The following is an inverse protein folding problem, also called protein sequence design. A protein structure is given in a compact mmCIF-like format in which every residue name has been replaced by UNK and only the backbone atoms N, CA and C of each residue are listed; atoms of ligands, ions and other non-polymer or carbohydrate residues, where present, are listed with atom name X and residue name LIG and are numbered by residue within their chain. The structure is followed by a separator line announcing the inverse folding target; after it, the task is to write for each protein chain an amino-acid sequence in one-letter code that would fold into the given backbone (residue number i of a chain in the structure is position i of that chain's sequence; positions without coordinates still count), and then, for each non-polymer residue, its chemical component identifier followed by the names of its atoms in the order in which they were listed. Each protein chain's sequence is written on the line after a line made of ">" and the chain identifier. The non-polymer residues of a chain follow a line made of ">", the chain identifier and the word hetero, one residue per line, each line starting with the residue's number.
data_IF_450249276386
#
_entry.id   IF_450249276386
#
_cell.length_a   1.000
_cell.length_b   1.000
_cell.length_c   1.000
_cell.angle_alpha   90.00
_cell.angle_beta   90.00
_cell.angle_gamma   90.00
#
_symmetry.space_group_name_H-M   'P 1'
#
loop_
_entity.id
_entity.type
_entity.pdbx_description
1 polymer ?
#
# COMPACT_ATOMS: atom_id res chain seq x y z
N UNK A 1 -2.38 -43.72 14.32
CA UNK A 1 -2.36 -42.41 13.80
C UNK A 1 -2.20 -42.33 12.21
N UNK A 2 -3.21 -41.88 12.22
CA UNK A 2 -4.00 -41.72 11.04
C UNK A 2 -4.70 -40.09 10.75
N UNK A 3 -3.95 -40.11 9.12
CA UNK A 3 -3.76 -38.97 8.08
C UNK A 3 -5.36 -38.40 7.42
N UNK A 4 -6.83 -38.04 8.32
CA UNK A 4 -8.13 -37.75 7.82
C UNK A 4 -8.07 -36.37 6.99
N UNK A 5 -8.54 -37.32 5.35
CA UNK A 5 -8.98 -36.17 4.90
C UNK A 5 -10.56 -35.69 4.76
N UNK A 6 -10.82 -34.68 5.04
CA UNK A 6 -12.42 -34.22 4.37
C UNK A 6 -12.14 -34.04 3.06
N UNK A 7 -12.48 -35.06 2.40
CA UNK A 7 -12.43 -34.96 1.11
C UNK A 7 -14.03 -35.06 0.37
N UNK A 8 -14.27 -35.00 -0.54
CA UNK A 8 -15.64 -34.91 -1.65
C UNK A 8 -16.03 -36.49 -2.05
N UNK A 9 -17.24 -36.99 -1.68
CA UNK A 9 -17.86 -37.73 -2.68
C UNK A 9 -19.04 -37.44 -3.08
N UNK A 10 -19.40 -36.68 -3.65
CA UNK A 10 -20.75 -35.70 -4.62
C UNK A 10 -21.53 -35.20 -3.70
N UNK A 11 -21.93 -34.11 -4.54
CA UNK A 11 -23.42 -32.89 -4.90
C UNK A 11 -23.13 -32.34 -3.56
N UNK A 12 -23.38 -31.85 -2.40
CA UNK A 12 -22.87 -31.28 -1.85
C UNK A 12 -22.35 -29.75 -1.26
N UNK A 13 -23.12 -28.50 -1.11
CA UNK A 13 -22.29 -27.48 -1.47
C UNK A 13 -20.82 -27.67 0.03
N UNK A 14 -21.15 -28.36 0.78
CA UNK A 14 -20.51 -28.67 2.27
C UNK A 14 -21.13 -29.55 2.41
N UNK A 15 -19.77 -30.21 3.58
CA UNK A 15 -20.00 -31.46 4.49
C UNK A 15 -20.11 -31.43 5.81
N UNK A 16 -20.73 -32.21 6.44
CA UNK A 16 -21.04 -31.97 7.89
C UNK A 16 -20.39 -32.84 8.64
N UNK A 17 -18.85 -32.45 9.92
CA UNK A 17 -18.29 -32.73 10.96
C UNK A 17 -18.62 -33.96 11.15
N UNK A 18 -20.12 -34.36 11.60
CA UNK A 18 -20.45 -35.94 12.59
C UNK A 18 -20.97 -36.99 11.06
N UNK A 19 -21.01 -36.15 9.63
CA UNK A 19 -21.04 -37.64 8.77
C UNK A 19 -19.98 -37.98 8.30
N UNK A 20 -19.80 -39.90 8.36
CA UNK A 20 -19.16 -40.27 8.31
C UNK A 20 -18.45 -39.76 6.59
N UNK A 21 -19.30 -39.56 5.90
CA UNK A 21 -19.69 -39.12 4.11
C UNK A 21 -18.62 -38.35 4.16
N UNK A 22 -18.50 -37.34 4.88
CA UNK A 22 -17.37 -36.06 4.57
C UNK A 22 -16.13 -36.59 5.12
N UNK A 23 -15.36 -38.25 5.08
CA UNK A 23 -14.65 -38.45 5.51
C UNK A 23 -13.99 -39.69 4.89
N UNK A 24 -12.63 -39.18 4.21
CA UNK A 24 -12.11 -40.07 3.47
C UNK A 24 -11.97 -41.81 3.70
N UNK A 25 -11.62 -42.14 5.02
CA UNK A 25 -12.05 -43.03 5.94
C UNK A 25 -13.16 -43.84 5.66
N UNK A 26 -14.61 -43.21 4.87
CA UNK A 26 -15.61 -43.29 6.10
C UNK A 26 -16.14 -43.83 7.43
N UNK A 27 -14.79 -43.06 8.27
CA UNK A 27 -15.04 -42.62 9.77
C UNK A 27 -14.85 -41.61 10.59
N UNK A 28 -15.50 -41.56 11.25
CA UNK A 28 -15.49 -40.26 12.00
C UNK A 28 -13.75 -40.06 12.32
N UNK A 29 -13.33 -38.67 12.53
CA UNK A 29 -12.07 -37.43 13.40
C UNK A 29 -11.89 -38.64 14.59
N UNK A 30 -11.06 -38.61 15.14
CA UNK A 30 -10.91 -38.88 16.41
C UNK A 30 -9.90 -37.70 17.13
N UNK A 31 -9.52 -37.89 18.14
CA UNK A 31 -8.99 -36.84 18.75
C UNK A 31 -7.30 -37.03 18.28
N UNK A 32 -6.87 -38.42 18.19
CA UNK A 32 -5.46 -38.48 17.29
C UNK A 32 -5.16 -38.44 16.29
N UNK A 33 -6.08 -38.01 15.32
CA UNK A 33 -6.13 -38.30 14.29
C UNK A 33 -5.38 -36.49 13.46
N UNK A 34 -4.83 -36.89 12.55
CA UNK A 34 -4.41 -35.38 11.76
C UNK A 34 -5.11 -34.97 11.01
N UNK A 35 -5.90 -34.06 10.99
CA UNK A 35 -7.32 -33.73 10.28
C UNK A 35 -6.48 -32.91 9.05
N UNK A 36 -7.55 -32.74 7.54
CA UNK A 36 -6.74 -32.17 6.70
C UNK A 36 -8.57 -31.47 5.76
N UNK A 37 -8.27 -30.59 6.03
CA UNK A 37 -10.00 -29.79 5.24
C UNK A 37 -9.59 -29.38 3.88
N UNK A 38 -9.93 -30.14 2.99
CA UNK A 38 -10.01 -30.10 1.62
C UNK A 38 -11.18 -29.23 1.13
N UNK A 39 -12.20 -29.55 1.67
CA UNK A 39 -13.48 -28.78 0.96
C UNK A 39 -14.35 -28.60 1.93
N UNK A 40 -15.03 -27.17 2.02
CA UNK A 40 -15.72 -26.69 3.26
C UNK A 40 -16.80 -27.69 4.14
N UNK A 41 -16.42 -27.96 5.05
CA UNK A 41 -16.82 -28.42 6.27
C UNK A 41 -17.70 -27.96 7.25
N UNK A 42 -18.98 -28.41 7.22
CA UNK A 42 -19.92 -27.41 8.50
C UNK A 42 -19.26 -28.35 9.76
N UNK A 43 -18.50 -27.41 10.82
CA UNK A 43 -18.11 -27.83 12.28
C UNK A 43 -19.69 -27.74 13.19
N UNK A 44 -20.04 -29.28 13.53
CA UNK A 44 -20.97 -29.52 13.90
C UNK A 44 -21.16 -30.03 15.60
N UNK A 45 -20.20 -29.95 15.69
CA UNK A 45 -19.72 -30.95 17.25
C UNK A 45 -18.87 -30.11 18.10
N UNK A 46 -18.57 -30.61 19.28
CA UNK A 46 -17.40 -30.14 20.24
C UNK A 46 -16.49 -31.01 19.68
N UNK A 47 -15.30 -30.95 19.63
CA UNK A 47 -14.02 -31.92 19.23
C UNK A 47 -12.59 -30.98 20.04
N UNK A 48 -11.61 -31.90 20.10
CA UNK A 48 -10.46 -31.90 20.85
C UNK A 48 -9.53 -32.76 19.82
N UNK A 49 -8.64 -31.60 19.28
CA UNK A 49 -7.34 -32.20 18.35
C UNK A 49 -6.03 -32.27 19.40
N UNK A 50 -5.84 -33.38 19.53
CA UNK A 50 -4.75 -33.78 20.37
C UNK A 50 -3.21 -34.00 19.31
N UNK A 51 -3.46 -33.71 17.96
CA UNK A 51 -2.62 -33.46 16.94
C UNK A 51 -2.32 -31.98 16.05
N UNK A 52 -2.82 -32.28 14.53
CA UNK A 52 -2.48 -31.44 13.61
C UNK A 52 -4.22 -31.63 12.79
N UNK A 53 -4.45 -29.87 13.39
CA UNK A 53 -5.70 -30.04 11.97
C UNK A 53 -5.19 -28.90 11.04
N UNK A 54 -5.64 -29.31 9.65
CA UNK A 54 -5.16 -28.33 8.66
C UNK A 54 -6.43 -27.61 7.58
N UNK A 55 -6.61 -26.49 7.86
CA UNK A 55 -7.32 -25.76 6.43
C UNK A 55 -6.92 -25.51 5.46
N UNK A 56 -6.58 -26.47 4.00
CA UNK A 56 -6.19 -25.70 2.90
C UNK A 56 -6.64 -24.12 2.43
N UNK A 57 -6.38 -23.53 1.54
CA UNK A 57 -6.98 -22.40 0.92
C UNK A 57 -7.90 -22.36 0.11
N UNK A 58 -8.75 -21.28 -0.04
CA UNK A 58 -9.89 -21.60 -0.37
C UNK A 58 -11.15 -22.11 -0.24
N UNK A 59 -11.16 -22.97 0.98
CA UNK A 59 -12.05 -23.80 1.65
C UNK A 59 -12.36 -23.30 2.89
N UNK A 60 -13.52 -23.91 3.48
CA UNK A 60 -14.33 -23.16 5.00
C UNK A 60 -14.25 -25.04 6.10
N UNK A 61 -13.72 -24.43 6.93
CA UNK A 61 -14.32 -25.44 8.70
C UNK A 61 -15.25 -24.12 9.05
N UNK A 62 -16.78 -24.28 8.78
CA UNK A 62 -17.33 -23.31 9.10
C UNK A 62 -18.25 -23.79 10.35
N UNK A 63 -18.76 -22.96 11.64
CA UNK A 63 -19.30 -23.65 12.56
C UNK A 63 -21.26 -23.56 11.54
N UNK A 64 -21.66 -24.57 12.63
CA UNK A 64 -23.30 -25.21 12.53
C UNK A 64 -23.71 -25.44 14.05
N UNK A 65 -25.12 -24.54 14.08
CA UNK A 65 -25.72 -24.41 15.12
C UNK A 65 -24.96 -23.60 16.33
N UNK A 66 -25.53 -23.71 17.67
CA UNK A 66 -25.10 -23.06 18.73
C UNK A 66 -24.24 -23.92 19.95
N UNK A 67 -23.38 -23.11 20.66
CA UNK A 67 -22.39 -24.06 21.05
C UNK A 67 -21.59 -24.81 21.02
N UNK A 68 -20.58 -23.91 20.03
CA UNK A 68 -19.84 -25.60 19.24
C UNK A 68 -18.56 -25.28 19.79
N UNK A 69 -17.40 -26.24 20.17
CA UNK A 69 -16.20 -26.22 20.36
C UNK A 69 -15.17 -26.75 19.55
N UNK A 70 -13.83 -26.25 19.80
CA UNK A 70 -13.09 -26.66 19.23
C UNK A 70 -11.98 -26.51 20.38
N UNK A 71 -11.34 -27.99 20.28
CA UNK A 71 -10.20 -27.56 22.09
C UNK A 71 -9.01 -27.97 21.21
N UNK A 72 -7.59 -27.07 21.81
CA UNK A 72 -6.42 -27.98 21.25
C UNK A 72 -5.71 -27.95 22.45
N UNK A 73 -5.75 -29.60 22.83
CA UNK A 73 -4.54 -30.04 23.75
C UNK A 73 -2.85 -29.37 23.74
N UNK A 74 -2.10 -29.44 24.75
CA UNK A 74 -1.00 -29.59 24.93
C UNK A 74 -0.46 -30.08 23.48
N UNK A 75 0.65 -29.19 22.84
CA UNK A 75 0.98 -29.37 21.81
C UNK A 75 0.62 -29.56 20.24
N UNK A 76 -0.94 -29.70 20.28
CA UNK A 76 -1.38 -29.88 19.38
C UNK A 76 -1.58 -28.36 18.48
N UNK A 77 -1.53 -28.55 17.43
CA UNK A 77 -1.35 -27.62 16.31
C UNK A 77 -2.46 -27.20 15.10
N UNK A 78 -3.11 -26.20 15.19
CA UNK A 78 -3.74 -25.39 14.04
C UNK A 78 -3.24 -24.69 13.06
N UNK A 79 -3.33 -25.24 11.71
CA UNK A 79 -3.01 -24.18 10.71
C UNK A 79 -3.95 -24.03 10.03
N UNK A 80 -4.61 -22.88 9.74
CA UNK A 80 -5.57 -22.42 9.04
C UNK A 80 -4.75 -21.59 7.52
N UNK A 81 -4.91 -22.04 6.37
CA UNK A 81 -5.02 -21.18 4.96
C UNK A 81 -6.00 -20.90 4.20
N UNK A 82 -7.36 -21.16 5.02
CA UNK A 82 -8.69 -20.83 4.31
C UNK A 82 -9.33 -19.95 5.33
N UNK A 83 -10.88 -20.70 5.32
CA UNK A 83 -11.66 -19.69 6.19
C UNK A 83 -12.34 -20.42 7.33
N UNK A 84 -11.37 -20.29 8.54
CA UNK A 84 -11.81 -21.05 9.57
C UNK A 84 -12.92 -19.86 10.61
N UNK A 85 -14.41 -20.46 10.30
CA UNK A 85 -15.49 -20.01 11.16
C UNK A 85 -15.62 -20.69 12.28
N UNK A 86 -15.48 -20.41 13.59
CA UNK A 86 -15.87 -21.31 14.78
C UNK A 86 -16.87 -20.71 15.86
N UNK A 87 -17.67 -21.08 16.85
CA UNK A 87 -17.88 -20.40 17.63
C UNK A 87 -16.93 -20.21 19.05
N UNK A 88 -16.24 -21.20 19.13
CA UNK A 88 -15.19 -20.83 20.45
C UNK A 88 -13.96 -22.09 20.25
N UNK A 89 -12.72 -21.50 20.12
CA UNK A 89 -11.67 -22.26 20.37
C UNK A 89 -10.82 -22.07 21.91
N UNK A 90 -10.89 -23.07 22.57
CA UNK A 90 -10.51 -23.20 23.65
C UNK A 90 -8.69 -23.82 23.27
N UNK A 91 -8.18 -22.97 23.15
CA UNK A 91 -6.48 -22.89 23.05
C UNK A 91 -5.82 -23.68 24.80
N UNK A 92 -5.44 -24.89 24.85
CA UNK A 92 -4.98 -25.38 26.09
C UNK A 92 -3.45 -25.63 25.68
N UNK A 93 -2.74 -24.69 25.33
CA UNK A 93 -1.37 -25.04 24.92
C UNK A 93 -0.83 -25.98 24.01
N UNK A 94 -1.96 -25.76 22.77
CA UNK A 94 -1.40 -26.04 21.52
C UNK A 94 -0.65 -24.32 20.59
N UNK A 95 -0.94 -24.42 19.73
CA UNK A 95 -0.65 -23.60 18.44
C UNK A 95 -1.33 -23.09 17.08
N UNK A 96 -1.84 -22.33 17.35
CA UNK A 96 -2.78 -21.73 16.08
C UNK A 96 -2.18 -20.83 15.43
N UNK A 97 -1.97 -21.46 14.28
CA UNK A 97 -0.90 -20.83 13.04
C UNK A 97 -2.02 -20.28 11.78
N UNK A 98 -2.88 -18.86 11.67
CA UNK A 98 -3.46 -18.53 10.63
C UNK A 98 -2.75 -17.53 9.67
N UNK A 99 -3.04 -18.28 8.46
CA UNK A 99 -2.26 -17.40 7.47
C UNK A 99 -3.51 -17.21 6.34
N UNK A 100 -5.02 -17.95 6.58
CA UNK A 100 -6.18 -17.10 5.98
C UNK A 100 -6.93 -16.51 6.68
N UNK A 101 -8.78 -16.59 6.60
CA UNK A 101 -9.59 -15.98 7.61
C UNK A 101 -9.48 -16.71 9.06
N UNK A 102 -9.47 -16.00 9.73
CA UNK A 102 -10.09 -16.69 11.20
C UNK A 102 -10.82 -15.89 11.97
N UNK A 103 -12.19 -16.51 12.33
CA UNK A 103 -13.33 -16.04 12.96
C UNK A 103 -13.79 -16.46 14.36
N UNK A 104 -14.08 -15.87 15.49
CA UNK A 104 -14.49 -16.54 16.57
C UNK A 104 -15.59 -15.65 17.00
N UNK A 105 -16.75 -16.49 17.47
CA UNK A 105 -17.94 -15.66 17.42
C UNK A 105 -17.83 -15.90 19.53
N UNK A 106 -16.52 -15.96 20.04
CA UNK A 106 -17.09 -16.53 21.78
C UNK A 106 -15.60 -15.99 21.77
N UNK A 107 -15.47 -16.22 23.34
CA UNK A 107 -13.68 -16.37 23.72
C UNK A 107 -13.01 -17.36 23.48
N UNK A 108 -11.68 -16.41 22.53
CA UNK A 108 -10.76 -16.90 22.50
C UNK A 108 -9.53 -17.59 23.62
N UNK A 109 -9.23 -18.05 24.06
CA UNK A 109 -7.77 -18.97 24.27
C UNK A 109 -6.73 -18.39 24.95
N UNK A 110 -6.46 -19.37 26.27
CA UNK A 110 -5.52 -19.05 27.34
C UNK A 110 -4.03 -19.27 26.72
N UNK A 111 -3.18 -18.95 25.34
CA UNK A 111 -2.05 -19.50 24.79
C UNK A 111 -2.12 -18.84 23.46
N UNK A 112 -0.60 -19.06 23.24
CA UNK A 112 0.07 -18.55 21.99
C UNK A 112 -1.33 -18.49 20.05
N UNK A 113 -1.29 -17.76 19.96
CA UNK A 113 -2.10 -17.41 18.63
C UNK A 113 -0.52 -16.77 17.38
N UNK A 114 -0.43 -17.16 16.36
CA UNK A 114 0.32 -16.63 15.57
C UNK A 114 -0.39 -16.46 14.43
N UNK A 115 -0.72 -14.96 14.03
CA UNK A 115 -1.47 -14.47 12.96
C UNK A 115 -0.57 -13.70 11.91
N UNK A 116 -0.69 -14.38 10.59
CA UNK A 116 0.09 -14.15 9.61
C UNK A 116 -0.81 -14.01 7.98
N UNK A 117 -1.97 -13.89 8.65
CA UNK A 117 -3.29 -13.70 7.97
C UNK A 117 -4.37 -13.02 9.04
N UNK A 118 -5.75 -12.60 8.22
CA UNK A 118 -6.66 -11.86 8.96
C UNK A 118 -7.57 -12.64 10.13
N UNK A 119 -7.72 -11.77 10.71
CA UNK A 119 -8.30 -12.13 11.89
C UNK A 119 -9.93 -11.37 12.34
N UNK A 120 -10.87 -11.62 11.74
CA UNK A 120 -12.11 -11.04 11.82
C UNK A 120 -12.79 -11.78 13.02
N UNK A 121 -13.15 -10.66 14.16
CA UNK A 121 -14.13 -11.41 15.33
C UNK A 121 -14.96 -10.39 15.46
N UNK A 122 -15.71 -11.12 16.23
CA UNK A 122 -16.93 -10.12 16.95
C UNK A 122 -16.21 -9.99 18.58
N UNK A 123 -15.31 -11.02 19.26
CA UNK A 123 -14.19 -10.31 20.23
C UNK A 123 -13.29 -11.39 20.32
N UNK A 124 -11.66 -10.46 20.33
CA UNK A 124 -10.64 -11.35 20.36
C UNK A 124 -10.64 -11.43 21.68
N UNK A 125 -10.63 -12.69 22.66
CA UNK A 125 -9.95 -12.67 23.98
C UNK A 125 -8.82 -13.48 24.02
N UNK A 126 -7.64 -12.76 24.53
CA UNK A 126 -6.45 -13.41 25.24
C UNK A 126 -6.62 -13.30 26.62
N UNK A 127 -6.38 -14.93 27.15
CA UNK A 127 -5.90 -15.06 29.04
C UNK A 127 -5.00 -15.78 29.18
N UNK A 128 -3.65 -15.10 29.48
CA UNK A 128 -2.59 -15.62 30.00
C UNK A 128 -1.70 -16.38 28.73
N UNK A 129 -2.19 -16.05 27.43
CA UNK A 129 -1.06 -16.44 26.13
C UNK A 129 -0.43 -15.32 25.29
N UNK A 130 0.34 -15.59 24.49
CA UNK A 130 1.21 -14.46 23.76
C UNK A 130 0.41 -14.82 22.02
N UNK A 131 -0.45 -13.64 21.93
CA UNK A 131 -0.71 -13.22 20.34
C UNK A 131 0.22 -12.60 19.89
N UNK A 132 0.84 -12.87 18.32
CA UNK A 132 1.38 -12.21 17.70
C UNK A 132 1.27 -12.06 16.16
N UNK A 133 0.94 -10.57 15.90
CA UNK A 133 0.06 -10.28 14.83
C UNK A 133 1.36 -9.78 13.93
N UNK A 134 1.34 -10.04 12.18
CA UNK A 134 2.55 -9.93 11.56
C UNK A 134 2.12 -9.14 10.39
N UNK A 135 0.48 -9.59 10.17
CA UNK A 135 -0.19 -9.24 9.16
C UNK A 135 -1.36 -9.77 9.01
N UNK A 136 -2.14 -8.89 9.89
CA UNK A 136 -3.48 -9.58 9.74
C UNK A 136 -4.92 -9.14 8.30
N UNK A 137 -4.31 -8.79 7.38
CA UNK A 137 -4.71 -8.33 5.85
C UNK A 137 -6.28 -7.19 6.23
N UNK A 138 -7.33 -7.78 5.52
CA UNK A 138 -8.15 -6.64 5.87
C UNK A 138 -9.65 -6.75 7.03
N UNK A 139 -8.89 -7.20 7.71
CA UNK A 139 -10.16 -7.73 8.65
C UNK A 139 -9.72 -7.02 10.03
N UNK A 140 -10.27 -5.94 10.22
CA UNK A 140 -11.15 -5.38 11.67
C UNK A 140 -11.46 -6.23 12.64
N UNK A 141 -11.15 -7.17 13.80
CA UNK A 141 -11.53 -7.22 14.77
C UNK A 141 -12.66 -6.17 15.19
N UNK A 142 -13.90 -7.01 16.16
CA UNK A 142 -14.96 -6.19 16.78
C UNK A 142 -14.76 -6.09 17.90
N UNK A 143 -13.83 -6.37 18.52
CA UNK A 143 -13.11 -6.26 19.90
C UNK A 143 -12.12 -6.99 20.50
N UNK A 144 -11.08 -6.77 21.35
CA UNK A 144 -10.25 -7.15 21.82
C UNK A 144 -9.43 -6.82 23.23
N UNK A 145 -9.78 -8.26 24.27
CA UNK A 145 -9.79 -8.24 25.44
C UNK A 145 -8.41 -9.38 25.87
N UNK A 146 -7.68 -8.38 26.33
CA UNK A 146 -6.57 -9.08 27.12
C UNK A 146 -6.51 -9.25 28.42
N UNK A 147 -6.47 -10.41 28.52
CA UNK A 147 -6.84 -10.71 30.25
C UNK A 147 -5.80 -11.28 30.70
N UNK A 148 -4.58 -10.63 30.91
CA UNK A 148 -3.03 -11.29 31.39
C UNK A 148 -2.74 -11.93 30.70
N UNK A 149 -2.94 -11.94 29.27
CA UNK A 149 -1.37 -12.34 28.04
C UNK A 149 -0.89 -11.31 27.89
N UNK A 150 0.16 -12.18 26.32
CA UNK A 150 1.38 -10.91 25.81
C UNK A 150 0.61 -10.69 24.34
N UNK A 151 0.49 -9.22 23.68
CA UNK A 151 0.13 -9.39 22.77
C UNK A 151 1.35 -8.72 21.88
N UNK A 152 1.91 -9.16 20.82
CA UNK A 152 2.82 -8.28 20.00
C UNK A 152 2.66 -8.10 18.33
N UNK A 153 2.27 -6.73 18.25
CA UNK A 153 2.11 -6.45 16.91
C UNK A 153 3.15 -5.44 16.17
N UNK A 154 3.56 -6.60 15.16
CA UNK A 154 4.60 -6.30 13.84
C UNK A 154 4.30 -5.80 13.21
N UNK A 155 2.94 -4.97 12.84
CA UNK A 155 2.19 -4.38 11.04
C UNK A 155 0.76 -3.77 11.87
N UNK A 156 0.06 -3.94 10.86
CA UNK A 156 -0.93 -3.22 11.08
C UNK A 156 -2.52 -4.47 11.61
N UNK A 157 -2.85 -4.01 12.73
CA UNK A 157 -3.32 -4.49 13.53
C UNK A 157 -5.10 -3.52 13.60
N UNK A 158 -6.34 -3.35 13.05
CA UNK A 158 -7.34 -2.92 13.70
C UNK A 158 -8.31 -3.76 14.65
N UNK A 159 -8.38 -3.14 15.90
CA UNK A 159 -9.54 -3.45 16.03
C UNK A 159 -10.85 -2.38 16.60
N UNK A 160 -12.00 -2.92 17.05
CA UNK A 160 -13.27 -1.78 17.40
C UNK A 160 -13.21 -1.34 18.42
N UNK A 161 -13.31 -2.23 19.62
CA UNK A 161 -13.09 -1.99 21.47
C UNK A 161 -11.40 -2.73 21.10
N UNK A 162 -10.34 -1.82 22.30
CA UNK A 162 -9.62 -2.75 22.77
C UNK A 162 -9.36 -2.64 24.49
N UNK A 163 -9.22 -3.70 24.90
CA UNK A 163 -9.26 -3.54 26.79
C UNK A 163 -8.38 -4.73 27.50
N UNK A 164 -7.30 -4.16 27.35
CA UNK A 164 -5.57 -4.16 28.14
C UNK A 164 -6.20 -4.80 29.82
N UNK A 165 -6.30 -5.60 30.25
CA UNK A 165 -6.79 -6.25 31.65
C UNK A 165 -5.29 -6.32 32.33
N UNK A 166 -5.25 -6.07 34.19
CA UNK A 166 -4.16 -6.83 34.16
C UNK A 166 -3.60 -8.33 34.48
N UNK A 167 -2.68 -8.78 34.38
CA UNK A 167 -1.51 -8.52 34.33
C UNK A 167 -1.30 -8.44 32.92
N UNK A 168 -2.03 -8.39 31.69
CA UNK A 168 -1.90 -7.99 30.60
C UNK A 168 -0.84 -7.25 29.68
N UNK A 169 -0.16 -7.61 28.67
CA UNK A 169 0.77 -7.03 27.97
C UNK A 169 0.38 -6.85 26.45
N UNK A 170 0.87 -5.52 26.02
CA UNK A 170 0.84 -5.34 24.43
C UNK A 170 1.82 -4.78 23.92
N UNK A 171 2.57 -5.47 22.53
CA UNK A 171 3.97 -4.70 22.10
C UNK A 171 3.98 -4.45 20.98
N UNK A 172 3.99 -2.77 20.36
CA UNK A 172 3.38 -2.23 19.20
C UNK A 172 5.38 -2.24 18.97
N UNK A 173 5.26 -2.88 17.37
CA UNK A 173 6.78 -2.82 17.52
C UNK A 173 6.98 -1.49 16.30
N UNK A 174 8.10 -1.39 15.90
CA UNK A 174 8.96 0.26 15.38
C UNK A 174 7.90 0.05 14.30
N UNK A 175 7.51 -0.55 13.31
CA UNK A 175 6.63 -1.35 12.00
C UNK A 175 5.47 -1.23 12.49
N UNK A 176 4.84 -1.89 13.42
CA UNK A 176 3.80 -2.00 14.02
C UNK A 176 2.38 -0.54 13.91
N UNK A 177 1.33 -0.70 13.65
CA UNK A 177 0.62 -0.22 14.03
C UNK A 177 -0.47 -0.45 14.71
N UNK A 178 -1.41 -0.37 15.80
CA UNK A 178 -2.55 -0.26 16.34
C UNK A 178 -3.97 0.32 15.98
N UNK A 179 -4.91 0.10 15.03
CA UNK A 179 -5.92 1.11 14.89
C UNK A 179 -7.56 0.73 16.06
N UNK A 180 -7.94 2.07 16.16
CA UNK A 180 -9.39 1.54 17.26
C UNK A 180 -10.35 2.81 16.62
N UNK A 181 -11.52 1.96 16.95
CA UNK A 181 -12.86 2.49 16.07
C UNK A 181 -13.91 2.92 17.60
N UNK A 182 -13.76 2.33 18.70
CA UNK A 182 -13.81 2.26 20.13
C UNK A 182 -12.94 3.14 21.03
N UNK A 183 -13.33 3.48 22.22
CA UNK A 183 -12.60 3.81 23.69
C UNK A 183 -12.08 2.68 23.78
N UNK A 184 -10.30 2.67 24.09
CA UNK A 184 -9.64 1.94 24.74
C UNK A 184 -9.44 2.25 26.22
N UNK A 185 -9.51 1.01 26.79
CA UNK A 185 -9.13 0.59 28.16
C UNK A 185 -8.25 -0.05 28.48
N UNK A 186 -7.00 0.65 29.26
CA UNK A 186 -5.80 -0.21 29.68
C UNK A 186 -5.36 0.15 31.08
N UNK A 187 -5.46 -1.05 31.29
CA UNK A 187 -5.47 -1.77 33.03
C UNK A 187 -3.54 -2.09 33.13
N UNK A 188 -3.48 -2.78 32.18
CA UNK A 188 -2.07 -3.48 31.81
C UNK A 188 -0.92 -2.96 32.00
N UNK A 189 -0.11 -3.42 30.87
CA UNK A 189 0.67 -2.31 30.13
C UNK A 189 0.82 -2.36 28.79
N UNK A 190 1.10 -1.23 28.11
CA UNK A 190 1.30 -1.18 26.73
C UNK A 190 2.56 -1.06 26.48
N UNK A 191 3.56 -1.56 25.98
CA UNK A 191 4.88 -1.00 24.51
C UNK A 191 4.45 -0.56 23.41
N UNK A 192 4.69 1.00 23.42
CA UNK A 192 4.57 1.37 22.15
C UNK A 192 5.66 2.00 21.42
N UNK A 193 6.02 1.15 20.27
CA UNK A 193 7.76 2.02 19.95
C UNK A 193 6.95 2.15 18.16
N UNK A 194 5.62 1.73 18.11
CA UNK A 194 4.99 2.07 16.16
C UNK A 194 4.04 3.25 16.43
N UNK A 195 2.88 3.10 15.96
CA UNK A 195 1.56 4.21 16.03
C UNK A 195 0.40 3.10 16.37
N UNK A 196 -0.26 3.88 17.26
CA UNK A 196 -1.73 3.70 18.03
C UNK A 196 -2.52 4.51 17.47
N UNK A 197 -3.35 4.00 16.77
CA UNK A 197 -4.16 5.39 16.30
C UNK A 197 -5.84 5.47 16.70
N UNK A 198 -5.94 6.27 17.30
CA UNK A 198 -7.72 6.17 17.18
C UNK A 198 -8.46 7.86 17.23
N UNK A 199 -9.10 7.63 16.11
CA UNK A 199 -9.74 8.60 15.49
C UNK A 199 -10.65 9.50 15.80
N UNK A 200 -11.58 8.69 16.93
CA UNK A 200 -12.94 9.53 17.88
C UNK A 200 -12.72 8.51 18.87
N UNK A 201 -11.79 8.82 19.79
CA UNK A 201 -12.20 7.61 21.25
C UNK A 201 -10.81 8.19 22.37
N UNK A 202 -10.86 7.58 23.18
CA UNK A 202 -10.04 8.08 23.84
C UNK A 202 -9.78 6.89 25.10
N UNK A 203 -8.38 7.20 25.32
CA UNK A 203 -7.82 6.05 25.88
C UNK A 203 -7.94 5.96 27.60
N UNK A 204 -8.56 5.52 27.79
CA UNK A 204 -8.65 5.26 29.50
C UNK A 204 -7.63 4.22 30.23
N UNK A 205 -6.85 5.09 30.67
CA UNK A 205 -5.04 4.40 31.01
C UNK A 205 -5.65 4.40 32.56
N UNK A 206 -5.63 3.30 33.52
CA UNK A 206 -5.44 2.99 34.79
C UNK A 206 -4.49 2.06 34.83
N UNK A 207 -2.94 1.82 33.65
CA UNK A 207 -2.22 0.73 33.44
C UNK A 207 -1.00 2.06 33.15
N UNK A 208 -0.11 0.79 32.77
CA UNK A 208 1.09 1.53 31.84
C UNK A 208 1.20 1.83 30.94
N UNK A 209 1.81 2.93 30.06
CA UNK A 209 1.87 2.86 28.85
C UNK A 209 3.79 3.51 29.02
N UNK A 210 4.19 2.62 28.09
CA UNK A 210 5.77 2.95 27.96
C UNK A 210 6.26 2.96 26.54
N UNK A 211 7.55 2.74 26.27
CA UNK A 211 7.59 2.82 24.82
C UNK A 211 9.37 3.58 24.66
N UNK A 212 9.82 3.54 23.33
CA UNK A 212 11.19 3.97 22.84
C UNK A 212 10.41 4.83 21.26
N UNK A 213 10.23 5.83 21.30
CA UNK A 213 10.03 6.71 20.28
C UNK A 213 8.69 6.17 19.60
N UNK A 214 7.56 5.96 20.00
CA UNK A 214 6.42 5.39 19.03
C UNK A 214 5.20 6.50 19.15
N UNK A 215 4.38 6.17 18.82
CA UNK A 215 3.35 7.47 18.64
C UNK A 215 1.96 6.87 19.18
N UNK A 216 1.12 7.94 19.61
CA UNK A 216 -0.13 8.11 20.17
C UNK A 216 -0.88 9.22 19.40
N UNK A 217 -1.59 8.67 18.22
CA UNK A 217 -2.33 9.57 17.14
C UNK A 217 -3.81 9.70 17.79
N UNK A 218 -4.24 10.11 17.88
CA UNK A 218 -5.69 10.40 19.09
C UNK A 218 -6.34 11.81 18.73
N UNK A 219 -7.51 11.80 17.46
CA UNK A 219 -8.49 12.67 17.60
C UNK A 219 -9.37 13.42 18.94
N UNK A 220 -9.56 12.47 19.51
CA UNK A 220 -10.07 12.80 20.71
C UNK A 220 -8.73 13.06 22.21
N UNK A 221 -9.83 12.98 23.64
CA UNK A 221 -9.42 12.88 24.67
C UNK A 221 -8.37 11.89 25.00
N UNK A 222 -7.43 12.35 25.95
CA UNK A 222 -6.54 11.02 26.51
C UNK A 222 -6.38 11.32 28.19
N UNK A 223 -7.25 10.26 28.52
CA UNK A 223 -7.82 10.23 30.07
C UNK A 223 -6.58 9.10 30.96
N UNK A 224 -5.70 9.84 31.86
CA UNK A 224 -4.97 9.66 32.68
C UNK A 224 -5.98 9.03 34.16
N UNK A 225 -6.35 7.92 34.33
CA UNK A 225 -6.87 7.99 35.91
C UNK A 225 -5.67 7.66 36.78
N UNK A 226 -5.95 8.10 38.13
CA UNK A 226 -4.90 7.79 39.68
C UNK A 226 -3.98 6.95 39.56
N UNK A 227 -4.30 5.76 38.93
CA UNK A 227 -3.44 4.73 38.71
C UNK A 227 -2.18 4.81 37.37
N UNK A 228 -2.68 5.65 36.63
CA UNK A 228 -2.52 5.47 35.14
C UNK A 228 -0.79 6.34 35.16
N UNK A 229 -0.10 4.86 34.27
CA UNK A 229 1.40 5.86 34.64
C UNK A 229 1.67 6.10 33.04
N UNK A 230 2.67 6.67 32.17
CA UNK A 230 2.87 6.94 31.15
C UNK A 230 4.76 7.18 31.34
N UNK A 231 5.50 6.41 31.17
CA UNK A 231 6.97 6.78 30.60
C UNK A 231 7.67 5.97 29.88
N UNK A 232 8.94 6.08 29.24
CA UNK A 232 9.50 6.25 27.93
C UNK A 232 10.84 4.96 28.47
N UNK A 233 11.50 4.23 27.87
CA UNK A 233 12.50 3.26 27.57
C UNK A 233 13.60 3.63 26.15
N UNK A 234 13.93 4.96 26.27
CA UNK A 234 14.92 5.36 25.07
C UNK A 234 14.30 6.29 23.99
N UNK A 235 13.42 6.92 24.02
CA UNK A 235 13.06 8.21 23.64
C UNK A 235 11.39 8.51 23.70
N UNK A 236 11.16 9.47 23.56
CA UNK A 236 9.40 10.05 24.17
C UNK A 236 8.70 9.50 23.53
N UNK A 237 7.20 9.50 24.08
CA UNK A 237 6.39 8.64 23.03
C UNK A 237 5.69 10.27 22.97
N UNK A 238 5.07 10.30 21.39
CA UNK A 238 4.49 11.38 21.23
C UNK A 238 3.01 10.92 21.44
N UNK A 239 2.22 12.41 22.24
CA UNK A 239 1.05 12.18 21.96
C UNK A 239 -0.04 13.44 21.75
N UNK A 240 -0.76 12.73 20.09
CA UNK A 240 -0.77 13.84 19.14
C UNK A 240 -2.29 13.76 19.35
N UNK A 241 -2.65 15.16 19.60
CA UNK A 241 -4.37 15.38 19.27
C UNK A 241 -4.57 15.87 17.89
N UNK A 242 -6.04 16.31 17.03
CA UNK A 242 -5.97 16.74 16.29
C UNK A 242 -5.69 18.18 15.87
N UNK A 243 -5.15 18.72 16.64
CA UNK A 243 -4.61 20.06 16.50
C UNK A 243 -2.90 20.14 16.54
N UNK A 244 -2.27 18.71 16.89
CA UNK A 244 -0.96 19.36 17.16
C UNK A 244 -0.62 19.53 18.74
N UNK A 245 -1.50 19.40 19.63
CA UNK A 245 -2.04 19.53 21.27
C UNK A 245 -2.19 18.75 21.49
N UNK A 246 -1.57 18.88 23.02
CA UNK A 246 -2.13 17.52 23.87
C UNK A 246 -3.57 17.54 24.03
N UNK A 247 -3.94 16.31 23.72
CA UNK A 247 -5.77 16.10 23.30
C UNK A 247 -5.92 16.52 25.15
N UNK A 248 -6.69 17.21 25.31
CA UNK A 248 -7.58 17.45 26.85
C UNK A 248 -7.62 16.43 27.60
N UNK A 249 -7.34 16.20 28.90
CA UNK A 249 -7.16 15.13 29.56
C UNK A 249 -7.34 15.60 31.18
N UNK A 250 -7.94 14.25 31.54
CA UNK A 250 -8.01 14.69 33.08
C UNK A 250 -6.76 13.75 33.53
N UNK A 251 -5.78 14.35 34.73
CA UNK A 251 -5.03 13.35 35.28
C UNK A 251 -3.76 13.22 34.75
N UNK A 252 -2.88 14.30 33.94
CA UNK A 252 -1.56 14.15 33.29
C UNK A 252 -0.49 14.65 34.78
N UNK A 253 -1.04 14.67 35.52
CA UNK A 253 0.45 14.45 37.09
C UNK A 253 1.19 13.24 36.79
N UNK A 254 1.02 12.27 36.21
CA UNK A 254 1.39 10.65 36.70
C UNK A 254 2.11 10.46 34.83
N UNK A 255 2.32 11.74 34.24
CA UNK A 255 3.21 11.61 33.07
C UNK A 255 4.46 11.78 33.40
N UNK A 256 5.63 11.09 33.06
CA UNK A 256 7.01 11.60 32.77
C UNK A 256 7.37 12.95 31.80
N UNK A 257 7.51 14.34 32.41
CA UNK A 257 7.67 15.39 31.18
C UNK A 257 8.69 15.06 30.56
N UNK A 258 9.52 14.04 30.92
CA UNK A 258 10.85 13.81 29.81
C UNK A 258 10.20 13.11 28.87
N UNK A 259 9.70 12.00 28.93
CA UNK A 259 8.67 10.69 28.46
C UNK A 259 7.56 11.09 27.36
N UNK A 260 7.19 12.25 27.21
CA UNK A 260 6.55 12.94 26.64
C UNK A 260 6.19 14.12 25.78
N UNK A 261 6.32 13.86 24.51
CA UNK A 261 6.31 15.29 23.72
C UNK A 261 5.48 15.33 22.65
N UNK A 262 4.47 16.71 22.34
CA UNK A 262 3.34 16.90 21.84
C UNK A 262 3.73 17.58 20.27
N UNK A 263 3.30 15.69 19.41
CA UNK A 263 3.07 16.45 18.20
C UNK A 263 3.11 17.97 17.66
N UNK A 264 3.67 17.87 16.52
CA UNK A 264 3.33 19.40 15.56
C UNK A 264 1.77 18.93 14.89
N UNK A 265 1.10 19.81 14.52
CA UNK A 265 -0.12 19.56 13.82
C UNK A 265 0.32 18.24 13.10
N UNK A 266 -0.68 17.24 13.52
CA UNK A 266 -1.30 15.47 12.56
C UNK A 266 -2.44 16.37 11.93
N UNK A 267 -2.73 17.18 10.95
CA UNK A 267 -3.90 16.77 10.18
C UNK A 267 -4.45 15.49 10.01
N UNK A 268 -5.65 15.09 10.32
CA UNK A 268 -6.28 13.99 10.09
C UNK A 268 -5.59 13.34 9.03
N UNK A 269 -4.93 11.98 9.81
CA UNK A 269 -4.51 11.39 8.85
C UNK A 269 -5.26 10.89 7.92
N UNK A 270 -4.62 11.27 6.54
CA UNK A 270 -5.28 10.76 4.75
C UNK A 270 -4.08 9.98 4.89
N UNK A 271 -4.90 8.13 3.95
CA UNK A 271 -3.77 7.28 3.75
C UNK A 271 -2.45 7.92 3.13
N UNK A 272 -1.60 7.76 3.51
CA UNK A 272 -0.62 8.43 2.81
C UNK A 272 -0.69 10.21 2.73
N UNK A 273 0.54 10.73 2.96
CA UNK A 273 0.77 11.80 3.02
C UNK A 273 1.70 11.75 1.49
N UNK A 274 1.54 12.14 0.40
CA UNK A 274 2.18 12.25 -0.88
C UNK A 274 2.90 13.89 -0.57
N UNK A 275 4.08 13.99 -0.30
CA UNK A 275 4.54 15.54 -0.63
C UNK A 275 5.21 15.89 -1.90
N UNK A 276 5.58 14.80 -2.46
CA UNK A 276 5.87 15.28 -4.15
C UNK A 276 6.11 13.87 -5.17
N UNK A 277 5.87 14.10 -6.64
CA UNK A 277 6.32 12.53 -7.33
C UNK A 277 6.80 14.13 -8.39
N UNK A 278 7.69 13.05 -8.75
CA UNK A 278 8.79 13.75 -9.65
C UNK A 278 9.18 13.00 -10.69
N UNK A 279 9.53 13.28 -12.10
CA UNK A 279 9.33 12.19 -12.89
C UNK A 279 10.60 13.18 -14.34
N UNK A 280 11.52 12.63 -14.65
CA UNK A 280 12.86 13.39 -15.38
C UNK A 280 13.37 12.17 -16.34
N UNK A 281 13.21 13.18 -17.48
CA UNK A 281 13.86 12.06 -19.14
C UNK A 281 15.42 12.50 -18.61
N UNK A 282 16.63 11.59 -18.52
CA UNK A 282 17.82 11.57 -18.30
C UNK A 282 18.30 10.54 -19.97
N UNK A 283 18.30 11.10 -20.55
CA UNK A 283 18.77 10.45 -22.03
C UNK A 283 17.61 9.66 -22.46
N UNK A 284 18.15 7.91 -22.17
CA UNK A 284 16.88 7.37 -22.63
C UNK A 284 16.27 6.43 -21.42
N UNK A 285 16.14 7.00 -20.35
CA UNK A 285 15.67 6.47 -19.20
C UNK A 285 14.99 7.38 -18.34
N UNK A 286 14.24 7.27 -17.61
CA UNK A 286 12.92 7.84 -17.13
C UNK A 286 13.30 7.64 -15.60
N UNK A 287 13.63 8.25 -14.75
CA UNK A 287 14.06 8.64 -13.19
C UNK A 287 12.80 9.04 -12.90
N UNK A 288 11.99 8.34 -11.13
CA UNK A 288 11.04 8.76 -10.71
C UNK A 288 11.58 8.87 -9.09
N UNK A 289 11.01 9.83 -9.10
CA UNK A 289 11.37 10.00 -7.17
C UNK A 289 10.11 10.45 -6.58
N UNK A 290 9.60 9.83 -5.20
CA UNK A 290 8.01 10.63 -4.65
C UNK A 290 9.19 10.61 -3.15
N UNK A 291 8.37 11.65 -3.04
CA UNK A 291 8.54 11.37 -1.15
C UNK A 291 7.40 11.70 -0.34
N UNK A 292 6.67 10.86 0.96
CA UNK A 292 5.72 11.28 1.58
C UNK A 292 5.92 11.70 2.93
N UNK A 293 5.23 12.63 3.55
CA UNK A 293 5.19 12.62 4.38
C UNK A 293 4.78 12.06 5.86
N UNK A 294 3.87 11.59 5.66
CA UNK A 294 3.52 10.28 6.24
C UNK A 294 2.80 9.33 5.40
N UNK A 295 2.87 7.66 6.16
CA UNK A 295 2.72 6.77 5.68
C UNK A 295 1.38 5.97 6.73
N UNK A 296 0.62 5.18 6.42
CA UNK A 296 0.10 5.01 7.43
C UNK A 296 -0.95 3.76 6.44
N UNK A 297 -0.78 2.46 6.96
CA UNK A 297 -1.07 1.48 6.95
C UNK A 297 -0.54 0.95 4.87
N UNK A 298 0.79 1.37 4.67
CA UNK A 298 1.15 1.23 3.26
C UNK A 298 1.65 -0.34 3.43
N UNK A 299 1.42 -0.42 2.22
CA UNK A 299 1.78 -1.94 1.80
C UNK A 299 3.05 -2.00 0.57
N UNK A 300 2.83 -1.04 -0.20
CA UNK A 300 3.67 -0.78 -1.23
C UNK A 300 3.10 0.29 -2.58
N UNK A 301 3.78 0.70 -3.16
CA UNK A 301 3.54 1.78 -4.14
C UNK A 301 3.96 1.02 -5.88
N UNK A 302 2.71 1.05 -6.59
CA UNK A 302 2.65 1.33 -7.93
C UNK A 302 3.08 2.15 -9.08
N UNK A 303 4.27 2.23 -10.13
CA UNK A 303 4.35 2.70 -10.81
C UNK A 303 3.56 2.57 -11.95
N UNK A 304 2.70 3.07 -12.80
CA UNK A 304 2.34 3.19 -13.96
C UNK A 304 2.54 3.92 -14.80
N UNK A 305 2.85 3.31 -16.47
CA UNK A 305 2.77 4.23 -17.41
C UNK A 305 2.06 4.19 -18.12
N UNK A 306 1.73 5.00 -19.19
CA UNK A 306 0.66 5.16 -20.15
C UNK A 306 0.81 6.44 -20.74
N UNK A 307 0.58 5.96 -22.57
CA UNK A 307 0.96 6.72 -24.06
C UNK A 307 0.24 7.62 -24.12
N UNK A 308 -1.21 7.49 -23.26
CA UNK A 308 -2.57 8.27 -23.95
C UNK A 308 -3.13 8.24 -22.73
N UNK A 309 -2.44 8.98 -21.56
CA UNK A 309 -2.87 8.64 -20.23
C UNK A 309 -4.83 8.20 -19.70
N UNK A 310 -5.14 7.33 -20.54
CA UNK A 310 -6.05 6.66 -20.49
C UNK A 310 -5.66 5.01 -20.26
N UNK A 311 -4.93 4.39 -20.79
CA UNK A 311 -4.45 3.24 -20.54
C UNK A 311 -3.47 3.07 -19.70
N UNK A 312 -3.33 1.96 -18.92
CA UNK A 312 -1.99 2.29 -17.95
C UNK A 312 -1.35 1.14 -17.70
N UNK A 313 -0.43 1.09 -17.99
CA UNK A 313 0.49 -0.27 -17.24
C UNK A 313 0.86 -0.51 -15.78
N UNK A 314 1.40 -1.35 -15.17
CA UNK A 314 2.62 -1.45 -14.25
C UNK A 314 3.85 -1.65 -14.60
N UNK A 315 4.47 -0.78 -14.67
CA UNK A 315 5.61 -0.97 -14.47
C UNK A 315 6.94 -1.38 -13.63
N UNK A 316 6.12 -1.05 -12.59
CA UNK A 316 7.27 -1.03 -11.22
C UNK A 316 6.26 -1.21 -9.78
N UNK A 317 6.40 -1.93 -9.04
CA UNK A 317 5.79 -2.34 -7.63
C UNK A 317 7.48 -2.19 -7.16
N UNK A 318 7.33 -0.99 -6.00
CA UNK A 318 8.46 -0.47 -4.81
C UNK A 318 7.66 -0.71 -3.24
N UNK A 319 7.72 -2.23 -2.45
CA UNK A 319 7.71 -2.23 -1.09
C UNK A 319 7.94 -1.01 -0.44
N UNK A 320 7.16 -0.58 0.20
CA UNK A 320 7.16 0.74 1.54
C UNK A 320 8.22 0.67 2.63
N UNK A 321 8.88 1.55 2.96
CA UNK A 321 10.75 1.22 3.41
C UNK A 321 9.74 1.20 5.03
N UNK A 322 8.65 1.49 5.58
CA UNK A 322 8.11 1.62 6.95
C UNK A 322 6.35 1.87 6.86
N UNK A 323 5.57 0.69 6.71
CA UNK A 323 4.34 0.83 6.54
C UNK A 323 3.69 2.06 6.92
N UNK A 324 4.13 2.47 8.51
CA UNK A 324 3.18 2.86 9.39
C UNK A 324 4.60 3.76 9.49
N UNK A 325 4.89 4.97 8.57
CA UNK A 325 5.79 5.81 9.12
C UNK A 325 5.39 7.46 9.82
N UNK A 326 5.75 7.99 10.14
CA UNK A 326 5.25 9.54 10.95
C UNK A 326 6.51 10.34 10.45
N UNK A 327 7.26 10.23 9.88
CA UNK A 327 8.42 10.64 9.27
C UNK A 327 9.01 10.45 7.94
N UNK A 328 9.16 11.83 7.37
CA UNK A 328 9.72 11.44 5.97
C UNK A 328 10.63 10.72 5.18
N UNK A 329 9.58 10.01 4.44
CA UNK A 329 10.39 8.52 3.67
C UNK A 329 10.62 9.15 1.95
N UNK A 330 11.72 8.91 0.88
CA UNK A 330 12.01 9.07 0.44
C UNK A 330 12.01 7.87 -0.72
N UNK A 331 11.68 7.89 -1.86
CA UNK A 331 11.74 6.88 -2.79
C UNK A 331 12.23 7.25 -4.44
N UNK A 332 12.92 6.13 -5.05
CA UNK A 332 13.48 6.06 -6.60
C UNK A 332 13.00 5.09 -7.34
N UNK A 333 12.83 5.06 -8.60
CA UNK A 333 12.56 4.16 -9.53
C UNK A 333 13.30 4.84 -10.77
N UNK A 334 13.75 3.68 -11.67
CA UNK A 334 13.99 4.23 -13.31
C UNK A 334 13.53 3.08 -13.99
N UNK A 335 12.59 3.83 -15.08
CA UNK A 335 12.06 3.03 -16.32
C UNK A 335 12.83 2.98 -17.51
N UNK A 336 13.46 1.72 -17.63
CA UNK A 336 14.38 1.36 -18.18
C UNK A 336 14.29 1.23 -19.77
N UNK A 337 12.80 1.14 -19.69
CA UNK A 337 11.84 0.70 -21.08
C UNK A 337 11.27 2.16 -21.70
N UNK A 338 12.25 3.12 -21.79
CA UNK A 338 11.62 4.30 -22.35
C UNK A 338 11.61 4.43 -23.87
N UNK A 339 10.66 4.23 -24.50
CA UNK A 339 10.49 4.39 -25.93
C UNK A 339 10.63 6.12 -26.69
N UNK A 340 11.51 6.04 -27.16
CA UNK A 340 12.10 7.58 -27.38
C UNK A 340 11.05 7.67 -28.82
N UNK A 341 10.17 6.41 -29.47
CA UNK A 341 9.52 7.20 -30.65
C UNK A 341 8.21 7.33 -30.22
N UNK A 342 7.73 8.00 -28.77
CA UNK A 342 6.83 8.85 -28.79
C UNK A 342 6.96 10.14 -27.78
N UNK A 343 5.87 11.06 -28.24
CA UNK A 343 6.36 12.45 -28.37
C UNK A 343 6.01 12.66 -26.81
N UNK A 344 4.74 12.05 -25.75
CA UNK A 344 4.82 11.90 -24.60
C UNK A 344 4.84 10.89 -23.74
N UNK A 345 5.25 10.36 -22.76
CA UNK A 345 4.63 9.41 -21.95
C UNK A 345 4.49 10.52 -20.54
N UNK A 346 3.15 9.27 -20.17
CA UNK A 346 2.50 10.00 -18.82
C UNK A 346 3.66 8.84 -18.00
N UNK A 347 3.46 9.18 -16.48
CA UNK A 347 3.83 8.32 -15.58
C UNK A 347 2.42 9.02 -14.08
N UNK A 348 2.31 7.76 -13.77
CA UNK A 348 1.43 8.13 -12.30
C UNK A 348 1.87 7.15 -10.92
N UNK A 349 1.89 7.64 -9.64
CA UNK A 349 1.93 7.27 -8.68
C UNK A 349 0.50 6.24 -8.18
N UNK A 350 0.40 5.40 -7.59
CA UNK A 350 -0.29 4.20 -7.01
C UNK A 350 0.20 3.69 -5.61
N UNK A 351 -0.31 3.88 -4.60
CA UNK A 351 -0.32 3.19 -3.50
C UNK A 351 -1.23 1.87 -3.69
N UNK A 352 -0.83 1.10 -2.21
CA UNK A 352 -1.79 0.10 -2.18
C UNK A 352 -1.64 -0.06 -0.84
N UNK A 353 -2.87 -0.40 0.14
CA UNK A 353 -2.52 -0.43 1.62
C UNK A 353 -2.56 -2.36 1.76
N UNK A 354 -2.34 -2.41 3.21
CA UNK A 354 -2.56 -3.82 3.37
C UNK A 354 -3.57 -4.43 3.44
N UNK A 355 -4.83 -3.52 3.51
CA UNK A 355 -6.19 -3.28 3.29
C UNK A 355 -6.48 -3.53 1.89
N UNK A 356 -5.70 -3.58 0.83
CA UNK A 356 -5.99 -3.41 -0.88
C UNK A 356 -6.51 -2.43 -1.53
N UNK A 357 -7.21 -1.08 -0.04
CA UNK A 357 -7.65 0.02 -0.88
C UNK A 357 -6.35 0.09 -1.45
N UNK A 358 -6.76 1.55 -2.56
CA UNK A 358 -5.75 1.87 -3.26
C UNK A 358 -6.38 3.68 -3.42
N UNK A 359 -5.05 4.43 -3.57
CA UNK A 359 -4.97 5.43 -3.85
C UNK A 359 -4.46 6.01 -5.14
N UNK A 360 -4.57 7.19 -6.03
CA UNK A 360 -3.63 7.72 -7.25
C UNK A 360 -3.18 8.92 -7.00
N UNK A 361 -2.10 9.06 -7.20
CA UNK A 361 -2.01 10.21 -7.20
C UNK A 361 -1.70 11.27 -8.41
N UNK A 362 -1.03 12.50 -8.48
CA UNK A 362 -0.70 13.24 -9.56
C UNK A 362 -0.47 12.28 -10.73
N UNK A 363 -0.89 12.41 -12.17
CA UNK A 363 -0.03 12.38 -13.21
C UNK A 363 1.31 13.46 -13.57
N UNK A 364 2.29 12.69 -13.81
CA UNK A 364 3.21 13.96 -14.51
C UNK A 364 3.39 13.33 -15.86
N UNK A 365 4.38 13.72 -16.42
CA UNK A 365 4.66 13.61 -17.75
C UNK A 365 5.95 13.97 -18.66
N UNK A 366 6.50 13.12 -19.12
CA UNK A 366 7.78 13.05 -19.68
C UNK A 366 8.05 13.54 -20.86
N UNK A 367 8.61 14.55 -21.97
CA UNK A 367 8.50 14.61 -23.64
C UNK A 367 9.43 14.50 -24.10
N UNK A 368 10.09 13.85 -25.01
CA UNK A 368 11.41 13.91 -25.84
C UNK A 368 11.34 14.89 -26.93
N UNK A 369 12.07 16.14 -26.35
CA UNK A 369 12.40 16.71 -27.77
C UNK A 369 12.96 16.87 -28.71
N UNK A 370 12.38 15.67 -29.46
CA UNK A 370 12.84 15.59 -30.74
C UNK A 370 13.78 16.53 -32.29
N UNK A 371 12.95 17.37 -31.73
CA UNK A 371 13.39 18.37 -32.49
C UNK A 371 14.78 19.84 -32.22
N UNK A 372 15.67 19.06 -31.24
CA UNK A 372 16.71 19.46 -30.54
C UNK A 372 17.72 19.40 -31.54
N UNK A 373 18.04 18.15 -32.37
CA UNK A 373 19.00 17.89 -33.33
C UNK A 373 18.53 17.63 -34.67
N UNK A 374 17.82 18.32 -35.48
CA UNK A 374 17.30 18.45 -36.57
C UNK A 374 17.93 19.45 -37.21
N UNK A 375 19.24 18.72 -37.46
CA UNK A 375 20.25 19.92 -39.05
C UNK A 375 19.31 19.77 -40.19
N UNK A 376 18.80 20.98 -40.87
CA UNK A 376 18.54 20.99 -41.87
C UNK A 376 19.20 22.46 -42.48
N UNK A 377 19.86 21.55 -44.04
CA UNK A 377 20.62 22.33 -44.90
C UNK A 377 19.84 22.62 -46.48
N UNK A 378 20.40 23.71 -47.21
CA UNK A 378 19.74 24.21 -48.57
C UNK A 378 20.53 23.94 -49.67
N UNK A 379 20.28 23.69 -50.92
CA UNK A 379 21.30 23.83 -52.14
C UNK A 379 20.20 23.76 -53.16
N UNK A 380 20.95 24.19 -54.35
CA UNK A 380 22.18 25.20 -53.96
C UNK A 380 21.70 26.40 -53.40
N UNK A 381 22.96 27.26 -53.40
CA UNK A 381 23.22 28.78 -52.78
C UNK A 381 24.40 29.11 -53.05
N UNK A 382 24.15 30.23 -54.17
CA UNK A 382 23.23 31.06 -55.00
C UNK A 382 22.42 29.73 -55.60
N UNK A 383 21.05 30.21 -55.69
CA UNK A 383 19.81 29.42 -56.33
C UNK A 383 19.40 30.19 -57.83
N UNK A 384 19.42 29.25 -58.83
CA UNK A 384 18.76 29.43 -59.92
C UNK A 384 16.93 29.47 -59.93
N UNK A 385 16.67 28.52 -60.49
CA UNK A 385 14.89 27.67 -60.30
C UNK A 385 14.75 27.19 -59.50
N UNK A 386 15.71 25.87 -58.83
CA UNK A 386 14.85 25.82 -58.05
C UNK A 386 15.81 25.02 -57.00
N UNK A 387 15.41 25.25 -55.25
CA UNK A 387 15.88 25.06 -54.05
C UNK A 387 15.30 23.89 -53.44
N UNK A 388 16.48 23.15 -52.75
CA UNK A 388 16.12 21.75 -51.97
C UNK A 388 16.73 22.10 -50.74
N UNK A 389 15.90 20.83 -50.19
CA UNK A 389 16.36 21.34 -48.52
C UNK A 389 16.44 19.80 -47.95
N UNK A 390 17.71 19.61 -47.62
CA UNK A 390 17.71 17.87 -46.73
C UNK A 390 17.86 17.91 -45.11
N UNK A 391 17.49 17.15 -44.78
CA UNK A 391 17.57 17.31 -43.08
C UNK A 391 17.75 15.49 -42.80
N UNK A 392 18.49 15.03 -41.63
CA UNK A 392 19.47 13.93 -41.33
C UNK A 392 18.59 13.21 -40.96
N UNK A 393 17.03 13.49 -39.76
CA UNK A 393 15.98 12.47 -39.56
C UNK A 393 15.02 12.65 -40.46
N UNK A 394 14.20 11.36 -40.95
CA UNK A 394 13.90 10.87 -41.66
C UNK A 394 11.63 11.50 -41.27
N UNK A 395 11.67 12.18 -40.62
CA UNK A 395 10.16 12.45 -40.19
C UNK A 395 10.31 14.31 -39.48
N UNK A 396 10.54 14.52 -40.42
CA UNK A 396 10.01 16.29 -40.32
C UNK A 396 8.43 16.49 -40.57
N UNK A 397 7.53 16.90 -40.05
CA UNK A 397 6.65 17.03 -40.22
C UNK A 397 5.59 18.69 -40.34
N UNK A 398 4.50 18.93 -41.37
CA UNK A 398 4.58 20.47 -41.25
C UNK A 398 5.48 21.61 -41.42
N UNK A 399 6.06 21.38 -42.18
CA UNK A 399 7.04 22.02 -42.71
C UNK A 399 6.70 23.85 -43.66
N UNK A 400 7.07 24.40 -42.59
CA UNK A 400 6.79 25.89 -43.60
C UNK A 400 8.16 26.46 -43.93
N UNK A 401 8.04 26.76 -45.28
CA UNK A 401 9.12 27.78 -45.79
C UNK A 401 9.19 28.96 -46.11
N UNK A 402 9.79 30.13 -45.42
CA UNK A 402 9.67 31.47 -45.81
C UNK A 402 10.36 32.17 -46.25
N UNK A 403 10.38 32.64 -47.48
CA UNK A 403 11.54 33.54 -48.01
C UNK A 403 11.08 35.07 -47.88
N UNK A 404 12.19 35.88 -46.89
CA UNK A 404 11.56 37.16 -46.52
C UNK A 404 12.83 38.10 -47.40
N UNK A 405 12.61 39.22 -48.19
CA UNK A 405 13.29 40.37 -48.20
C UNK A 405 14.12 40.98 -47.33
N UNK A 406 15.30 41.79 -47.82
CA UNK A 406 16.42 42.77 -47.03
C UNK A 406 15.29 43.12 -45.85
N UNK A 407 14.21 43.78 -45.94
CA UNK A 407 13.40 43.99 -45.21
C UNK A 407 12.87 43.52 -43.95
N UNK A 408 13.26 42.12 -44.23
CA UNK A 408 11.90 41.14 -43.15
C UNK A 408 10.52 40.97 -43.54
N UNK A 409 10.35 41.48 -45.04
CA UNK A 409 8.77 40.91 -45.70
C UNK A 409 8.98 39.77 -46.19
N UNK A 410 7.86 39.20 -45.60
CA UNK A 410 7.82 37.87 -46.70
C UNK A 410 6.99 37.95 -48.16
N UNK A 411 8.51 37.51 -48.57
CA UNK A 411 8.22 37.51 -49.89
C UNK A 411 7.29 36.05 -50.91
N UNK A 412 7.77 35.00 -49.92
CA UNK A 412 7.32 33.60 -50.67
C UNK A 412 6.64 32.97 -49.03
N UNK A 413 6.07 32.10 -49.17
CA UNK A 413 5.84 31.42 -48.06
C UNK A 413 4.89 30.25 -48.41
N UNK A 414 5.59 28.62 -48.68
CA UNK A 414 5.12 27.47 -48.62
C UNK A 414 4.69 26.49 -46.88
N UNK A 415 3.87 25.99 -47.53
CA UNK A 415 3.42 24.86 -46.36
C UNK A 415 3.65 23.29 -47.16
N UNK A 416 4.28 22.23 -45.89
CA UNK A 416 4.40 20.85 -46.75
C UNK A 416 3.98 20.30 -45.74
N UNK A 417 3.24 19.57 -45.88
CA UNK A 417 3.48 17.85 -45.33
C UNK A 417 4.45 17.17 -44.44
N UNK A 418 5.37 17.30 -45.44
CA UNK A 418 7.07 16.62 -45.38
C UNK A 418 8.32 17.22 -45.78
N UNK A 419 8.87 16.98 -46.05
CA UNK A 419 10.58 17.58 -47.01
C UNK A 419 10.00 17.53 -48.33
N UNK A 420 10.02 18.54 -49.28
CA UNK A 420 9.29 18.84 -50.40
C UNK A 420 10.40 18.05 -51.32
N UNK A 421 10.64 16.55 -51.73
CA UNK A 421 11.87 15.95 -52.38
C UNK A 421 11.41 16.58 -54.29
N UNK A 422 10.30 17.29 -54.53
CA UNK A 422 10.30 17.80 -56.00
C UNK A 422 10.86 19.08 -55.88
N UNK A 423 11.94 19.58 -54.76
CA UNK A 423 12.23 20.77 -54.50
C UNK A 423 11.28 22.12 -54.73
N UNK A 424 11.77 23.42 -54.44
CA UNK A 424 10.91 24.85 -54.10
C UNK A 424 11.50 25.92 -55.51
N UNK A 425 10.30 26.20 -55.62
CA UNK A 425 10.51 26.66 -57.18
C UNK A 425 10.64 28.12 -56.48
N UNK A 426 12.05 28.82 -57.38
CA UNK A 426 12.58 30.21 -57.20
C UNK A 426 12.15 31.07 -58.38
N UNK A 427 11.68 30.67 -59.35
CA UNK A 427 11.57 31.64 -60.54
C UNK A 427 11.08 32.93 -60.20
N UNK A 428 9.81 32.41 -59.56
CA UNK A 428 9.19 33.73 -59.25
C UNK A 428 10.30 35.15 -58.50
N UNK A 429 11.11 35.04 -57.96
CA UNK A 429 12.41 35.88 -57.37
C UNK A 429 13.11 36.37 -58.06
N UNK A 430 12.71 37.83 -58.05
CA UNK A 430 13.80 38.53 -58.77
C UNK A 430 15.34 38.06 -58.10
N UNK A 431 16.27 38.33 -59.11
CA UNK A 431 17.96 38.34 -58.56
C UNK A 431 18.18 39.08 -57.60
N UNK A 432 18.75 39.00 -56.31
CA UNK A 432 18.47 39.60 -55.42
C UNK A 432 19.30 39.05 -54.21
N UNK A 433 19.58 39.38 -52.90
CA UNK A 433 20.03 38.87 -51.63
C UNK A 433 18.24 38.65 -50.89
N UNK A 434 18.26 37.54 -50.31
CA UNK A 434 16.88 36.71 -49.14
C UNK A 434 17.42 36.47 -48.10
N UNK A 435 16.66 36.16 -47.08
CA UNK A 435 16.87 35.02 -46.02
C UNK A 435 16.01 34.10 -45.84
N UNK A 436 15.94 33.03 -46.24
CA UNK A 436 15.05 32.21 -46.24
C UNK A 436 15.00 31.50 -44.32
N UNK A 437 13.90 31.21 -44.10
CA UNK A 437 13.55 30.30 -42.95
C UNK A 437 12.58 29.76 -43.09
N UNK A 438 13.03 28.32 -42.33
CA UNK A 438 12.28 26.68 -42.25
C UNK A 438 12.10 26.79 -40.74
N UNK A 439 10.16 26.25 -40.72
CA UNK A 439 9.60 26.15 -39.91
C UNK A 439 9.71 24.58 -39.52
N UNK A 440 9.47 23.82 -38.75
CA UNK A 440 8.57 22.83 -38.68
C UNK A 440 7.83 22.70 -36.91
N UNK A 441 6.40 22.48 -37.04
CA UNK A 441 5.52 22.45 -35.70
C UNK A 441 5.77 23.71 -34.99
N UNK A 442 5.58 24.88 -35.73
CA UNK A 442 6.31 26.25 -35.09
C UNK A 442 7.37 26.71 -34.64
N UNK A 443 8.42 25.54 -34.68
CA UNK A 443 10.05 25.90 -34.23
C UNK A 443 10.60 26.17 -35.47
N UNK A 444 11.12 26.89 -35.24
CA UNK A 444 12.55 27.62 -36.76
C UNK A 444 13.67 26.77 -36.35
N UNK A 445 13.60 25.86 -37.51
CA UNK A 445 15.20 24.80 -37.69
C UNK A 445 15.75 25.41 -38.34
N UNK A 446 16.15 26.43 -39.33
CA UNK A 446 17.10 27.23 -39.82
C UNK A 446 16.64 28.58 -40.18
N UNK A 447 17.50 29.57 -40.47
CA UNK A 447 17.20 30.67 -40.64
C UNK A 447 18.79 30.95 -41.68
N UNK A 448 18.79 31.15 -42.88
CA UNK A 448 20.37 31.61 -43.71
C UNK A 448 19.75 32.11 -44.64
N UNK A 449 20.64 33.15 -45.15
CA UNK A 449 21.16 34.23 -46.45
C UNK A 449 20.95 33.05 -47.57
N UNK A 450 20.07 33.49 -48.25
CA UNK A 450 19.92 33.00 -49.74
C UNK A 450 20.18 34.02 -51.18
N UNK A 451 21.02 33.59 -51.75
CA UNK A 451 21.42 34.49 -52.84
C UNK A 451 20.67 34.18 -54.38
N UNK A 452 19.59 34.41 -54.41
CA UNK A 452 18.85 34.31 -56.12
C UNK A 452 19.92 35.07 -57.34
N UNK A 453 20.10 34.47 -58.11
CA UNK A 453 21.06 34.43 -59.69
C UNK A 453 19.65 35.38 -60.27
#
# INVERSE_FOLDING_TARGET
>A
MNILYAQHVETVNSGNWSSTNTWSTGSLPTQNDSIVIKHDVLFNVNFTVNNVINIESGVGLVYSGNNRKLTLSPGSRLHNNGNLKIQKVDNNAGTINNYGIFESSDELNNNPILAQGAVLEDAVINNYGDMIVKNPGNGASAKLNNNGGSIYNYNYLMVSDLNNNEPGFIYIDEDGMIETDRPVQNNGTIYNNGVFYSPSNFINNNGTITGNGGSFVLESNFIMNNNGIATCDGGPIDICGPDGTMPGGTGLNNIDPNCVSVCGVLQSALPVELLYFDVRLNDKQVELEWSTSTEINNDYFQILKSYDANNWEVIQTVKSQNPNSVEQLTYSTTDYDYNAGVSITYYRLKQVDFDGTDEYFEIKSVSQNLLKNIEVSVYPNPVVDVLFLRADKLSVDNIVVEIVNTMGQSVFKFIYDTLPSEGISTQNLAPGLYNLIVYSEGKKLLSEPLIKK
#
